data_IF_431932486622
#
_entry.id   IF_431932486622
#
_cell.length_a   1.000
_cell.length_b   1.000
_cell.length_c   1.000
_cell.angle_alpha   90.00
_cell.angle_beta   90.00
_cell.angle_gamma   90.00
#
_symmetry.space_group_name_H-M   'P 1'
#
loop_
_entity.id
_entity.type
_entity.pdbx_description
1 polymer ?
#
# COMPACT_ATOMS: atom_id res chain seq x y z
N UNK A 1 -40.22 -30.52 -33.35
CA UNK A 1 -39.02 -31.03 -32.82
C UNK A 1 -38.53 -29.44 -32.43
N UNK A 2 -38.04 -29.08 -31.22
CA UNK A 2 -37.16 -27.73 -30.92
C UNK A 2 -35.72 -28.67 -30.07
N UNK A 3 -34.99 -28.26 -30.49
CA UNK A 3 -33.64 -28.57 -29.58
C UNK A 3 -33.29 -27.58 -28.95
N UNK A 4 -32.98 -27.59 -27.64
CA UNK A 4 -32.92 -27.11 -26.38
C UNK A 4 -31.02 -26.49 -26.35
N UNK A 5 -30.82 -24.94 -26.84
CA UNK A 5 -29.21 -24.70 -26.79
C UNK A 5 -29.62 -24.93 -25.08
N UNK A 6 -28.31 -25.53 -24.56
CA UNK A 6 -27.69 -25.61 -23.49
C UNK A 6 -26.62 -24.58 -23.53
N UNK A 7 -26.96 -23.50 -22.98
CA UNK A 7 -25.84 -22.66 -22.11
C UNK A 7 -25.27 -22.94 -21.06
N UNK A 8 -24.13 -23.93 -20.95
CA UNK A 8 -23.77 -24.28 -19.80
C UNK A 8 -22.66 -22.56 -19.20
N UNK A 9 -23.65 -22.03 -18.27
CA UNK A 9 -23.14 -21.23 -17.28
C UNK A 9 -21.44 -21.64 -16.89
N UNK A 10 -20.40 -21.23 -17.83
CA UNK A 10 -19.05 -21.96 -16.96
C UNK A 10 -18.78 -20.73 -16.22
N UNK A 11 -19.48 -20.59 -14.80
CA UNK A 11 -18.24 -19.64 -13.91
C UNK A 11 -16.67 -19.94 -14.00
N UNK A 12 -16.35 -19.34 -15.18
CA UNK A 12 -14.99 -18.80 -15.24
C UNK A 12 -14.65 -17.73 -13.92
N UNK A 13 -14.38 -18.60 -12.98
CA UNK A 13 -13.25 -18.65 -11.95
C UNK A 13 -12.11 -17.43 -12.43
N UNK A 14 -12.83 -15.98 -12.49
CA UNK A 14 -11.82 -14.96 -13.03
C UNK A 14 -10.99 -14.47 -11.91
N UNK A 15 -9.69 -15.30 -12.12
CA UNK A 15 -8.70 -15.03 -11.12
C UNK A 15 -8.58 -13.38 -11.20
N UNK A 16 -8.64 -12.82 -9.86
CA UNK A 16 -8.59 -11.51 -9.93
C UNK A 16 -7.25 -10.97 -10.15
N UNK A 17 -7.28 -10.90 -11.98
CA UNK A 17 -6.05 -10.22 -12.09
C UNK A 17 -5.01 -9.23 -11.00
N UNK A 18 -3.87 -9.55 -10.46
CA UNK A 18 -3.17 -8.86 -9.28
C UNK A 18 -1.93 -7.55 -10.46
N UNK A 19 -1.76 -7.72 -11.61
CA UNK A 19 -0.79 -7.23 -12.59
C UNK A 19 -1.21 -6.62 -13.70
N UNK A 20 -0.98 -5.17 -13.80
CA UNK A 20 -1.60 -4.25 -14.70
C UNK A 20 -0.57 -3.38 -15.17
N UNK A 21 -0.51 -3.37 -16.63
CA UNK A 21 1.04 -2.33 -17.31
C UNK A 21 -0.14 -1.00 -17.95
N UNK A 22 0.66 -0.23 -17.44
CA UNK A 22 0.09 0.95 -17.73
C UNK A 22 1.17 1.95 -18.23
N UNK A 23 1.21 2.87 -19.62
CA UNK A 23 2.23 3.89 -20.11
C UNK A 23 2.14 5.39 -19.27
N UNK A 24 3.11 5.57 -18.79
CA UNK A 24 3.44 6.79 -17.99
C UNK A 24 3.36 7.67 -18.82
N UNK A 25 1.92 8.70 -19.21
CA UNK A 25 2.01 10.05 -19.96
C UNK A 25 2.27 10.81 -19.39
N UNK A 26 3.00 11.91 -19.57
CA UNK A 26 3.40 13.60 -18.94
C UNK A 26 2.26 13.85 -19.76
N UNK A 27 1.47 14.96 -19.07
CA UNK A 27 0.95 15.34 -19.30
C UNK A 27 1.67 16.88 -19.87
N UNK A 28 1.54 17.74 -21.22
CA UNK A 28 2.06 18.77 -21.23
C UNK A 28 1.56 19.82 -20.43
N UNK A 29 2.25 20.62 -20.04
CA UNK A 29 1.60 21.61 -18.51
C UNK A 29 1.66 23.19 -19.49
N UNK A 30 0.36 23.70 -20.03
CA UNK A 30 0.38 24.69 -20.53
C UNK A 30 0.48 25.61 -19.41
N UNK A 31 1.49 26.17 -19.41
CA UNK A 31 2.11 27.59 -18.80
C UNK A 31 1.88 27.94 -17.81
N UNK A 32 1.78 26.45 -16.67
CA UNK A 32 1.67 26.47 -15.02
C UNK A 32 2.80 25.67 -14.66
N UNK A 33 3.79 26.58 -14.43
CA UNK A 33 5.55 26.59 -13.76
C UNK A 33 5.32 25.77 -12.68
N UNK A 34 4.14 25.31 -11.67
CA UNK A 34 4.14 24.76 -10.93
C UNK A 34 2.95 23.67 -10.59
N UNK A 35 2.27 23.10 -11.44
CA UNK A 35 1.16 22.24 -10.96
C UNK A 35 1.36 21.06 -10.10
N UNK A 36 1.10 20.54 -9.00
CA UNK A 36 1.98 18.78 -8.75
C UNK A 36 1.98 17.97 -9.46
N UNK A 37 2.93 17.16 -9.32
CA UNK A 37 2.87 15.71 -10.52
C UNK A 37 1.28 15.14 -9.53
N UNK A 38 0.76 14.47 -10.81
CA UNK A 38 -0.41 13.83 -10.27
C UNK A 38 -0.44 12.49 -11.27
N UNK A 39 -0.77 11.62 -10.39
CA UNK A 39 -0.95 10.13 -11.15
C UNK A 39 -2.06 9.48 -10.76
N UNK A 40 -3.11 9.02 -12.15
CA UNK A 40 -4.66 8.77 -12.13
C UNK A 40 -4.61 7.38 -12.34
N UNK A 41 -5.05 6.95 -10.38
CA UNK A 41 -5.96 5.43 -11.22
C UNK A 41 -6.84 5.23 -11.47
N UNK A 42 -7.90 4.74 -12.12
CA UNK A 42 -9.15 4.28 -12.69
C UNK A 42 -9.26 2.87 -12.91
N UNK A 43 -10.48 2.57 -11.92
CA UNK A 43 -11.53 1.75 -12.31
C UNK A 43 -11.76 0.97 -10.83
N UNK A 44 -13.07 -0.30 -11.15
CA UNK A 44 -13.44 -0.70 -9.99
C UNK A 44 -12.51 -1.62 -9.35
N UNK A 45 -11.68 -1.78 -9.86
CA UNK A 45 -10.16 -2.76 -9.09
C UNK A 45 -9.45 -2.65 -8.11
N UNK A 46 -9.58 -1.07 -8.03
CA UNK A 46 -9.25 -0.05 -7.02
C UNK A 46 -9.89 -0.83 -5.44
N UNK A 47 -11.22 -0.87 -5.69
CA UNK A 47 -11.97 -1.66 -4.66
C UNK A 47 -12.06 -2.87 -4.25
N UNK A 48 -11.60 -3.64 -4.67
CA UNK A 48 -11.17 -4.89 -4.96
C UNK A 48 -9.42 -4.79 -4.52
N UNK A 49 -8.97 -4.04 -4.33
CA UNK A 49 -7.26 -4.04 -3.99
C UNK A 49 -7.59 -3.73 -2.48
N UNK A 50 -8.81 -2.80 -2.10
CA UNK A 50 -9.04 -1.84 -0.90
C UNK A 50 -8.97 -0.62 -0.48
N UNK A 51 -9.13 -0.38 -1.57
CA UNK A 51 -9.20 1.30 -1.99
C UNK A 51 -10.26 1.57 -1.95
N UNK A 52 -10.89 2.02 -0.93
CA UNK A 52 -12.25 2.72 -1.22
C UNK A 52 -12.26 4.17 -1.18
N UNK A 53 -13.99 4.67 -1.81
CA UNK A 53 -14.10 5.84 -2.28
C UNK A 53 -13.97 7.16 -1.29
N UNK A 54 -13.34 7.72 -0.80
CA UNK A 54 -13.07 9.13 0.37
C UNK A 54 -12.21 8.15 1.19
N UNK A 55 -11.62 7.14 0.92
CA UNK A 55 -10.21 6.55 1.66
C UNK A 55 -8.96 7.13 1.81
N UNK A 56 -8.01 7.17 2.67
CA UNK A 56 -7.30 7.76 2.55
C UNK A 56 -6.15 6.62 2.59
N UNK A 57 -4.97 7.06 1.54
CA UNK A 57 -3.75 6.39 1.46
C UNK A 57 -2.75 6.58 2.01
N UNK A 58 -1.71 5.63 2.06
CA UNK A 58 0.11 6.09 2.22
C UNK A 58 0.79 5.96 0.94
N UNK A 59 1.63 6.68 0.36
CA UNK A 59 2.34 6.64 -0.54
C UNK A 59 3.76 6.67 -0.06
N UNK A 60 4.37 5.65 -0.87
CA UNK A 60 5.88 5.29 -0.04
C UNK A 60 6.40 5.00 -1.33
N UNK A 61 7.35 6.39 -1.41
CA UNK A 61 8.27 6.25 -2.73
C UNK A 61 9.91 5.95 -2.56
N UNK A 62 9.91 5.04 -3.15
CA UNK A 62 11.34 4.20 -3.37
C UNK A 62 11.95 4.52 -4.54
N UNK A 63 13.34 4.25 -4.97
CA UNK A 63 14.08 4.20 -6.13
C UNK A 63 13.09 3.49 -6.73
N UNK A 64 13.17 4.08 -8.34
CA UNK A 64 12.12 3.33 -9.31
C UNK A 64 10.66 2.54 -8.70
N UNK A 65 10.50 2.69 -7.49
CA UNK A 65 8.97 2.43 -7.31
C UNK A 65 8.42 3.32 -6.18
N UNK A 66 6.72 3.22 -6.59
CA UNK A 66 5.87 3.43 -5.73
C UNK A 66 5.08 2.52 -5.19
N UNK A 67 4.83 2.53 -4.12
CA UNK A 67 4.04 1.64 -3.20
C UNK A 67 3.36 2.27 -2.47
N UNK A 68 1.57 2.03 -3.04
CA UNK A 68 0.35 2.15 -2.13
C UNK A 68 -0.42 1.68 -1.52
N UNK A 69 -0.45 2.02 -0.39
CA UNK A 69 -1.14 1.35 0.94
C UNK A 69 -2.07 2.05 1.79
N UNK A 70 -3.35 1.78 1.15
CA UNK A 70 -4.88 2.17 1.61
C UNK A 70 -4.54 1.70 3.45
N UNK A 71 -5.30 3.37 3.78
CA UNK A 71 -5.25 3.37 5.33
C UNK A 71 -6.59 2.51 6.04
N UNK A 72 -6.69 1.32 6.18
CA UNK A 72 -7.31 0.33 6.86
C UNK A 72 -7.24 0.39 8.23
N UNK A 73 -8.12 -0.05 9.27
CA UNK A 73 -7.49 -0.68 11.07
C UNK A 73 -6.93 -1.23 10.70
N UNK A 74 -6.80 -2.72 9.79
CA UNK A 74 -5.85 -3.45 9.27
C UNK A 74 -4.27 -3.09 9.45
N UNK A 75 -4.03 -1.94 8.35
CA UNK A 75 -2.96 -1.06 8.61
C UNK A 75 -2.24 -0.16 9.52
N UNK A 76 -3.26 0.41 10.40
CA UNK A 76 -3.08 0.84 11.15
C UNK A 76 -2.59 0.76 12.62
N UNK A 77 -3.57 -0.85 12.72
CA UNK A 77 -2.74 -1.73 14.02
C UNK A 77 -1.84 -2.09 13.43
N UNK A 78 -1.25 -2.85 12.78
CA UNK A 78 -0.11 -3.09 11.98
C UNK A 78 0.85 -1.79 11.94
N UNK A 79 1.01 -0.90 11.84
CA UNK A 79 1.74 0.47 12.40
C UNK A 79 2.01 0.76 13.70
N UNK A 80 0.58 0.80 14.33
CA UNK A 80 1.12 0.85 16.45
C UNK A 80 2.09 -0.45 16.45
N UNK A 81 1.73 -0.93 16.41
CA UNK A 81 2.52 -2.83 16.38
C UNK A 81 4.00 -2.17 16.33
N UNK A 82 3.99 -2.05 15.29
CA UNK A 82 5.57 -2.25 14.80
C UNK A 82 6.41 -1.26 15.38
N UNK A 83 5.07 0.63 15.76
CA UNK A 83 5.95 1.17 16.28
C UNK A 83 6.07 1.26 17.95
N UNK A 84 5.27 0.54 19.15
CA UNK A 84 5.51 -0.27 20.18
C UNK A 84 6.39 -1.39 20.01
N UNK A 85 6.92 -2.41 18.97
CA UNK A 85 8.27 -2.73 19.20
C UNK A 85 9.41 -2.28 18.98
N UNK A 86 9.77 -1.33 18.11
CA UNK A 86 10.59 -0.26 18.20
C UNK A 86 11.09 0.50 19.69
N UNK A 87 10.19 1.09 20.08
CA UNK A 87 9.98 2.08 21.46
C UNK A 87 10.18 0.97 22.25
N UNK A 88 9.59 -0.88 22.44
CA UNK A 88 10.48 -1.17 23.34
C UNK A 88 12.22 -1.60 22.62
N UNK A 89 12.03 -1.91 21.73
CA UNK A 89 13.57 -1.82 21.26
C UNK A 89 14.87 -1.32 21.79
N UNK A 90 14.19 0.50 21.79
CA UNK A 90 14.93 1.44 22.01
C UNK A 90 15.00 1.22 23.33
N UNK A 91 14.34 0.90 24.39
CA UNK A 91 14.15 1.27 25.40
C UNK A 91 14.94 -0.08 26.26
N UNK A 92 15.35 -1.12 25.71
CA UNK A 92 15.86 -2.27 26.11
C UNK A 92 17.44 -1.87 25.65
N UNK A 93 17.46 -1.32 24.36
CA UNK A 93 18.77 -0.62 24.06
C UNK A 93 19.58 0.28 24.91
N UNK A 94 18.55 1.32 25.58
CA UNK A 94 19.25 1.98 26.24
C UNK A 94 19.62 1.21 27.79
N UNK A 95 18.49 0.26 28.68
CA UNK A 95 19.32 -0.63 29.53
C UNK A 95 20.46 -0.88 29.52
N UNK A 96 20.02 -1.85 28.50
CA UNK A 96 21.74 -2.37 28.19
C UNK A 96 23.04 -1.53 28.08
N UNK A 97 23.08 -0.04 27.98
CA UNK A 97 23.59 0.99 27.54
C UNK A 97 24.37 1.22 29.26
N UNK A 98 23.52 1.73 30.14
CA UNK A 98 23.46 1.93 31.77
C UNK A 98 24.44 0.46 32.38
N UNK A 99 23.97 -0.29 32.08
CA UNK A 99 23.97 -1.86 33.00
C UNK A 99 25.54 -2.00 32.68
N UNK A 100 25.86 -1.68 31.21
CA UNK A 100 27.48 -1.77 30.54
C UNK A 100 28.38 -0.59 30.75
N UNK A 101 27.81 0.79 31.20
CA UNK A 101 28.46 2.00 31.27
C UNK A 101 28.20 2.13 33.03
N UNK A 102 28.30 1.22 33.96
CA UNK A 102 28.35 1.24 35.57
C UNK A 102 29.34 -0.46 35.79
N UNK A 103 29.50 -0.91 34.95
CA UNK A 103 30.32 -2.21 35.13
C UNK A 103 31.70 -1.58 34.72
N UNK A 104 31.97 -0.38 33.96
CA UNK A 104 33.46 0.16 33.65
C UNK A 104 34.10 1.41 34.77
N UNK A 105 33.17 1.87 35.60
CA UNK A 105 33.56 2.93 36.67
C UNK A 105 33.89 2.30 38.23
N UNK A 106 33.72 1.11 38.17
CA UNK A 106 34.72 0.30 39.27
C UNK A 106 36.25 -0.10 39.16
#
# INVERSE_FOLDING_TARGET
MAKAHSRQNRAVNKAAKTERYYTVGYVPQNDKANAPPAIHLKGQWLKQAGFDIGGTLTVKIMEGCLVLIPDSDDTRAIKQQYQRQQDQLSEIKLRMRELIGDYKSR
#
